data_IF_740449706938
#
_entry.id   IF_740449706938
#
_cell.length_a   1.000
_cell.length_b   1.000
_cell.length_c   1.000
_cell.angle_alpha   90.00
_cell.angle_beta   90.00
_cell.angle_gamma   90.00
#
_symmetry.space_group_name_H-M   'P 1'
#
loop_
_entity.id
_entity.type
_entity.pdbx_description
1 polymer ?
#
# COMPACT_ATOMS: atom_id res chain seq x y z
N UNK A 1 -8.68 -2.70 14.41
CA UNK A 1 -7.95 -2.30 15.27
C UNK A 1 -7.66 -1.49 15.71
N UNK A 2 -7.80 -1.53 16.95
CA UNK A 2 -7.76 0.35 18.12
C UNK A 2 -6.48 0.15 18.72
N UNK A 3 -5.54 1.35 18.67
CA UNK A 3 -4.74 1.88 19.34
C UNK A 3 -4.89 3.32 20.34
N UNK A 4 -4.20 3.21 21.25
CA UNK A 4 -4.08 4.30 22.07
C UNK A 4 -2.67 4.95 21.60
N UNK A 5 -2.57 6.08 20.92
CA UNK A 5 -1.57 6.53 21.01
C UNK A 5 -1.26 7.41 22.34
N UNK A 6 -0.38 7.66 23.31
CA UNK A 6 0.03 8.54 24.13
C UNK A 6 1.61 9.00 23.88
N UNK A 7 1.76 10.64 23.93
CA UNK A 7 3.10 10.81 24.23
C UNK A 7 3.89 11.03 25.26
N UNK A 8 5.01 10.20 25.50
CA UNK A 8 5.84 9.94 26.50
C UNK A 8 6.21 11.47 27.35
N UNK A 9 6.08 12.61 26.58
CA UNK A 9 6.56 13.86 27.27
C UNK A 9 5.15 15.14 27.80
N UNK A 10 4.29 14.84 26.99
CA UNK A 10 2.69 16.03 27.40
C UNK A 10 1.79 15.43 28.23
N UNK A 11 1.62 15.53 29.20
CA UNK A 11 0.41 15.19 29.77
C UNK A 11 -0.74 15.57 29.01
N UNK A 12 -2.04 14.68 29.41
CA UNK A 12 -3.39 14.89 28.52
C UNK A 12 -3.42 15.40 26.73
N UNK A 13 -3.03 14.21 26.24
CA UNK A 13 -3.03 14.39 24.69
C UNK A 13 -3.23 12.56 24.23
N UNK A 14 -3.91 11.93 24.82
CA UNK A 14 -4.41 10.96 24.47
C UNK A 14 -5.40 11.16 22.90
N UNK A 15 -4.31 10.47 21.94
CA UNK A 15 -5.06 9.91 20.84
C UNK A 15 -5.34 8.70 20.69
N UNK A 16 -6.31 8.32 19.59
CA UNK A 16 -6.74 7.14 19.23
C UNK A 16 -6.47 7.15 17.52
N UNK A 17 -5.40 5.78 17.51
CA UNK A 17 -5.81 5.41 15.93
C UNK A 17 -6.57 3.72 15.76
N UNK A 18 -7.13 4.01 14.94
CA UNK A 18 -8.40 2.99 14.61
C UNK A 18 -7.73 2.87 13.08
N UNK A 19 -7.90 1.39 12.91
CA UNK A 19 -7.50 0.87 11.27
C UNK A 19 -8.67 0.68 11.18
N UNK A 20 -9.36 0.72 10.09
CA UNK A 20 -10.55 0.11 9.63
C UNK A 20 -9.78 -0.88 8.07
N UNK A 21 -9.85 -2.01 8.15
CA UNK A 21 -9.83 -3.21 7.14
C UNK A 21 -11.26 -3.31 6.13
N UNK A 22 -11.19 -2.71 4.97
CA UNK A 22 -12.34 -2.74 4.22
C UNK A 22 -11.71 -3.39 3.06
N UNK A 23 -12.81 -4.91 3.01
CA UNK A 23 -12.33 -5.61 1.99
C UNK A 23 -12.40 -5.11 0.43
N UNK A 24 -11.79 -5.22 -0.30
CA UNK A 24 -11.82 -4.06 -1.96
C UNK A 24 -12.73 -4.76 -2.57
N UNK A 25 -13.22 -6.21 -2.46
CA UNK A 25 -14.62 -6.63 -3.12
C UNK A 25 -16.02 -5.73 -2.79
N UNK A 26 -15.90 -4.79 -1.35
CA UNK A 26 -17.02 -3.83 -1.46
C UNK A 26 -17.10 -2.40 -2.17
N UNK A 27 -16.19 -2.56 -2.53
CA UNK A 27 -16.15 -1.06 -3.87
C UNK A 27 -16.37 -1.94 -5.28
N UNK A 28 -16.56 -3.01 -5.36
CA UNK A 28 -17.08 -3.45 -6.80
C UNK A 28 -18.31 -3.43 -7.26
N UNK A 29 -18.62 -2.97 -8.33
CA UNK A 29 -19.85 -2.49 -9.00
C UNK A 29 -21.21 -3.18 -8.52
N UNK A 30 -20.99 -4.95 -8.12
CA UNK A 30 -21.97 -6.06 -8.14
C UNK A 30 -22.10 -6.24 -6.57
N UNK A 31 -22.08 -5.45 -5.95
CA UNK A 31 -22.49 -5.27 -4.14
C UNK A 31 -23.35 -4.17 -3.92
N UNK A 32 -24.58 -4.50 -3.24
CA UNK A 32 -25.96 -3.44 -3.59
C UNK A 32 -25.38 -1.97 -2.30
N UNK A 33 -26.84 -2.09 -2.33
CA UNK A 33 -27.13 -0.12 -1.71
C UNK A 33 -26.97 -0.37 -0.12
N UNK A 34 -27.08 -1.74 0.69
CA UNK A 34 -26.75 -2.10 1.72
C UNK A 34 -25.49 -1.87 2.14
N UNK A 35 -24.30 -1.64 1.40
CA UNK A 35 -22.65 -1.51 1.67
C UNK A 35 -22.66 0.22 1.84
N UNK A 36 -23.01 0.97 2.16
CA UNK A 36 -22.87 2.37 2.06
C UNK A 36 -22.03 2.47 3.93
N UNK A 37 -22.58 2.11 4.23
CA UNK A 37 -21.96 1.71 5.69
C UNK A 37 -20.44 1.44 6.02
N UNK A 38 -19.96 0.73 5.11
CA UNK A 38 -17.98 0.18 5.42
C UNK A 38 -17.77 1.33 4.90
N UNK A 39 -18.36 1.80 3.27
CA UNK A 39 -17.77 3.38 2.67
C UNK A 39 -17.55 4.18 3.41
N UNK A 40 -19.18 4.66 4.50
CA UNK A 40 -18.93 5.78 5.60
C UNK A 40 -17.36 6.09 6.48
N UNK A 41 -17.08 4.98 6.43
CA UNK A 41 -15.61 4.77 7.35
C UNK A 41 -14.80 5.11 6.34
N UNK A 42 -14.43 5.36 5.65
CA UNK A 42 -13.41 5.33 4.37
C UNK A 42 -13.55 6.70 3.81
N UNK A 43 -14.77 7.06 3.83
CA UNK A 43 -15.04 8.64 3.69
C UNK A 43 -15.04 9.36 4.93
N UNK A 44 -15.06 9.30 6.22
CA UNK A 44 -14.48 10.05 7.58
C UNK A 44 -13.34 9.66 7.85
N UNK A 45 -12.27 8.97 7.18
CA UNK A 45 -11.05 8.58 7.46
C UNK A 45 -10.44 9.41 7.71
N UNK A 46 -9.65 9.87 8.40
CA UNK A 46 -8.36 10.83 8.48
C UNK A 46 -7.22 10.58 7.77
N UNK A 47 -6.77 9.39 7.64
CA UNK A 47 -5.68 8.96 5.92
C UNK A 47 -6.45 7.44 5.46
N UNK A 48 -6.22 7.57 4.26
CA UNK A 48 -6.49 6.63 3.88
C UNK A 48 -4.96 5.68 2.99
N UNK A 49 -5.03 4.04 3.32
CA UNK A 49 -4.08 3.27 2.87
C UNK A 49 -4.76 2.39 1.78
N UNK A 50 -3.79 2.16 0.66
CA UNK A 50 -4.51 1.19 -0.31
C UNK A 50 -3.04 0.45 -0.54
N UNK A 51 -3.59 -1.11 -0.28
CA UNK A 51 -2.13 -2.13 -0.83
C UNK A 51 -2.16 -2.62 -2.39
N UNK A 52 -1.36 -1.78 -3.50
CA UNK A 52 -1.32 -2.35 -4.75
C UNK A 52 -0.41 -3.57 -4.67
N UNK A 53 -0.95 -4.63 -5.35
CA UNK A 53 0.11 -5.63 -5.78
C UNK A 53 0.49 -5.55 -7.41
N UNK A 54 1.92 -5.26 -7.55
CA UNK A 54 2.67 -5.01 -9.08
C UNK A 54 2.71 -6.03 -9.68
N UNK A 55 2.47 -7.30 -8.57
CA UNK A 55 2.31 -8.95 -9.51
C UNK A 55 0.72 -9.25 -10.58
N UNK A 56 -0.16 -8.53 -9.83
CA UNK A 56 -1.62 -8.89 -10.43
C UNK A 56 -1.20 -8.06 -12.05
N UNK A 57 -0.38 -6.65 -12.36
CA UNK A 57 -0.53 -6.30 -12.80
C UNK A 57 0.54 -7.01 -14.64
N UNK A 58 -0.23 -6.99 -15.41
CA UNK A 58 0.38 -7.99 -16.40
C UNK A 58 1.61 -7.27 -17.11
N UNK A 59 1.60 -6.10 -17.35
CA UNK A 59 3.07 -5.85 -17.71
C UNK A 59 4.74 -5.95 -16.37
N UNK A 60 4.38 -5.65 -15.47
CA UNK A 60 4.68 -5.94 -14.66
C UNK A 60 5.14 -7.39 -14.81
N UNK A 61 4.60 -8.27 -14.70
CA UNK A 61 4.50 -10.00 -14.64
C UNK A 61 5.77 -10.37 -16.11
N UNK A 62 5.26 -9.95 -16.82
CA UNK A 62 6.35 -9.71 -18.34
C UNK A 62 7.55 -9.52 -18.34
N UNK A 63 7.59 -8.64 -17.53
CA UNK A 63 9.30 -7.80 -17.53
C UNK A 63 10.00 -8.63 -16.26
N UNK A 64 9.22 -9.40 -15.37
CA UNK A 64 9.86 -10.04 -14.39
C UNK A 64 10.44 -11.42 -15.13
N UNK A 65 11.73 -11.36 -15.84
CA UNK A 65 11.76 -12.71 -16.78
C UNK A 65 12.75 -13.58 -15.53
N UNK A 66 12.90 -12.99 -14.28
CA UNK A 66 14.44 -14.29 -13.49
C UNK A 66 13.44 -15.20 -12.53
N UNK A 67 11.72 -14.75 -12.55
CA UNK A 67 11.28 -15.19 -10.93
C UNK A 67 10.92 -16.47 -10.94
N UNK A 68 10.69 -17.34 -9.87
CA UNK A 68 10.65 -18.79 -9.56
C UNK A 68 8.50 -18.58 -10.35
N UNK A 69 8.58 -19.50 -11.00
CA UNK A 69 7.43 -19.93 -11.93
C UNK A 69 6.03 -19.52 -11.26
N UNK A 70 6.05 -20.15 -9.94
CA UNK A 70 4.66 -20.42 -9.23
C UNK A 70 4.08 -19.27 -8.71
N UNK A 71 4.66 -18.17 -8.23
CA UNK A 71 3.93 -17.20 -7.70
C UNK A 71 3.83 -16.15 -8.72
N UNK A 72 4.13 -16.14 -9.80
CA UNK A 72 4.24 -15.94 -11.34
C UNK A 72 2.64 -15.96 -11.82
N UNK A 73 2.75 -17.40 -11.48
CA UNK A 73 1.38 -18.56 -11.85
C UNK A 73 0.28 -17.97 -11.09
N UNK A 74 0.12 -18.05 -9.70
CA UNK A 74 -0.72 -17.35 -9.08
C UNK A 74 -1.39 -16.37 -9.16
N UNK A 75 -0.53 -15.66 -9.09
CA UNK A 75 -0.81 -14.03 -9.33
C UNK A 75 -1.50 -14.02 -11.15
N UNK A 76 -0.82 -14.70 -12.00
CA UNK A 76 -1.44 -14.57 -13.28
C UNK A 76 -3.08 -15.14 -13.58
N UNK A 77 -3.60 -16.12 -12.65
CA UNK A 77 -4.73 -16.74 -12.53
C UNK A 77 -5.27 -15.97 -11.03
N UNK A 78 -5.12 -14.62 -10.74
CA UNK A 78 -5.62 -13.38 -9.70
C UNK A 78 -6.20 -12.51 -10.91
N UNK A 79 -7.51 -12.12 -11.14
CA UNK A 79 -7.89 -10.91 -12.34
C UNK A 79 -7.18 -9.67 -11.03
N UNK A 80 -6.81 -8.92 -12.57
CA UNK A 80 -6.36 -7.51 -11.73
C UNK A 80 -7.79 -6.41 -11.34
N UNK A 81 -8.09 -6.63 -10.20
CA UNK A 81 -9.40 -5.43 -9.80
C UNK A 81 -9.04 -4.47 -9.52
N UNK A 82 -7.63 -3.77 -9.52
CA UNK A 82 -7.14 -2.63 -7.99
C UNK A 82 -7.76 -1.54 -8.82
N UNK A 83 -7.57 -1.64 -10.11
CA UNK A 83 -7.64 -0.50 -10.64
C UNK A 83 -9.35 -0.26 -11.03
N UNK A 84 -9.94 -0.99 -10.86
CA UNK A 84 -11.26 -0.54 -10.95
C UNK A 84 -12.46 -0.55 -9.41
N UNK A 85 -11.71 -1.59 -8.14
CA UNK A 85 -11.60 -0.92 -7.06
C UNK A 85 -11.09 0.67 -6.63
N UNK A 86 -10.39 1.02 -7.44
CA UNK A 86 -9.97 2.85 -6.65
C UNK A 86 -10.90 3.25 -7.35
N UNK A 87 -11.03 3.59 -8.79
CA UNK A 87 -12.03 3.97 -9.79
C UNK A 87 -13.71 4.08 -8.84
N UNK A 88 -13.72 2.78 -8.33
CA UNK A 88 -14.90 2.71 -7.50
C UNK A 88 -14.98 3.27 -5.92
N UNK A 89 -14.10 3.27 -5.46
CA UNK A 89 -13.65 4.02 -3.97
C UNK A 89 -13.95 5.42 -4.42
N UNK A 90 -13.15 6.00 -5.28
CA UNK A 90 -13.51 7.44 -5.38
C UNK A 90 -15.22 7.64 -5.83
N UNK A 91 -15.69 6.92 -6.32
CA UNK A 91 -17.14 7.46 -6.61
C UNK A 91 -17.63 7.13 -5.76
N UNK A 92 -18.07 5.86 -5.02
CA UNK A 92 -18.90 5.59 -3.51
C UNK A 92 -18.47 6.72 -2.68
N UNK A 93 -17.43 7.25 -1.98
CA UNK A 93 -16.68 8.37 -1.60
C UNK A 93 -17.28 9.26 -1.87
N UNK A 94 -16.97 9.65 -3.17
CA UNK A 94 -17.71 11.51 -3.49
C UNK A 94 -19.31 11.16 -3.11
N UNK A 95 -20.28 10.20 -3.61
CA UNK A 95 -21.55 10.18 -3.09
C UNK A 95 -21.70 10.17 -1.88
N UNK A 96 -21.19 9.35 -0.53
CA UNK A 96 -21.01 9.41 0.58
C UNK A 96 -21.40 10.65 1.37
N UNK A 97 -20.24 11.31 0.06
CA UNK A 97 -19.57 13.08 0.96
C UNK A 97 -20.66 14.19 0.31
N UNK A 98 -21.23 13.56 -0.80
CA UNK A 98 -21.95 14.69 -1.42
C UNK A 98 -21.29 15.87 -2.17
N UNK A 99 -20.38 14.97 -2.59
CA UNK A 99 -19.01 15.67 -3.46
C UNK A 99 -19.13 15.12 -4.94
N UNK A 100 -18.50 16.02 -6.04
CA UNK A 100 -18.16 15.69 -7.65
C UNK A 100 -17.39 14.86 -7.67
N UNK A 101 -17.02 14.07 -8.25
CA UNK A 101 -16.43 12.92 -8.27
C UNK A 101 -14.76 13.82 -8.61
N UNK A 102 -14.63 15.01 -9.47
CA UNK A 102 -13.65 15.67 -10.14
C UNK A 102 -13.06 16.52 -8.43
N UNK A 103 -13.77 16.39 -7.28
CA UNK A 103 -13.15 17.04 -6.48
C UNK A 103 -12.12 16.21 -5.37
N UNK A 104 -11.00 16.23 -5.39
CA UNK A 104 -10.29 15.80 -4.67
C UNK A 104 -10.14 15.70 -3.09
N UNK A 105 -10.23 14.52 -2.44
CA UNK A 105 -9.94 14.54 -0.88
C UNK A 105 -8.73 15.38 -0.54
N UNK A 106 -8.74 16.39 1.03
CA UNK A 106 -7.59 16.62 1.32
C UNK A 106 -7.37 15.91 2.67
N UNK A 107 -7.29 14.49 2.34
CA UNK A 107 -6.49 13.68 4.01
C UNK A 107 -5.69 12.86 2.65
N UNK A 108 -4.49 12.54 3.64
CA UNK A 108 -3.09 11.88 3.05
C UNK A 108 -3.61 10.11 2.54
N UNK A 109 -3.07 10.24 1.43
CA UNK A 109 -3.41 8.99 0.70
C UNK A 109 -1.94 8.05 1.21
N UNK A 110 -1.44 6.69 1.70
CA UNK A 110 -0.89 6.34 1.39
C UNK A 110 -0.50 5.22 0.64
N UNK A 111 -0.33 5.31 -0.68
CA UNK A 111 -0.52 4.80 -1.56
C UNK A 111 0.92 3.45 -1.29
N UNK A 112 1.03 2.15 -1.03
CA UNK A 112 1.43 0.98 -0.68
C UNK A 112 1.98 0.47 -1.51
N UNK A 113 3.15 0.04 -2.15
CA UNK A 113 3.20 -0.90 -3.28
C UNK A 113 3.75 -2.24 -2.75
N UNK A 114 3.54 -3.01 -3.07
CA UNK A 114 3.84 -4.48 -1.91
C UNK A 114 4.37 -5.53 -3.02
N UNK A 115 5.25 -6.64 -1.90
CA UNK A 115 5.84 -7.11 -2.76
C UNK A 115 7.23 -6.21 -3.23
N UNK A 116 7.65 -5.89 -2.91
CA UNK A 116 9.19 -5.06 -3.64
C UNK A 116 10.02 -5.78 -3.63
N UNK A 117 10.56 -6.84 -3.03
CA UNK A 117 11.29 -7.86 -2.54
C UNK A 117 11.41 -8.56 -3.92
N UNK A 118 10.31 -8.60 -4.36
CA UNK A 118 10.17 -9.32 -5.88
C UNK A 118 10.55 -8.79 -7.10
N UNK A 119 10.14 -7.29 -6.98
CA UNK A 119 10.15 -6.09 -8.25
C UNK A 119 10.78 -5.37 -8.43
N UNK A 120 11.60 -4.82 -7.30
CA UNK A 120 12.79 -4.07 -7.25
C UNK A 120 13.64 -3.47 -8.28
N UNK A 121 13.66 -4.92 -8.90
CA UNK A 121 14.99 -5.15 -9.92
C UNK A 121 14.23 -4.30 -11.58
N UNK A 122 12.96 -4.11 -11.93
CA UNK A 122 12.28 -3.41 -12.28
C UNK A 122 12.60 -1.92 -11.91
N UNK A 123 12.68 -1.25 -11.19
CA UNK A 123 12.70 -0.02 -10.64
C UNK A 123 14.48 0.57 -11.39
N UNK A 124 14.42 0.74 -11.90
CA UNK A 124 15.49 1.89 -12.39
C UNK A 124 16.59 2.91 -11.17
N UNK A 125 15.96 3.24 -10.16
CA UNK A 125 16.70 4.18 -9.58
C UNK A 125 16.34 3.61 -8.00
N UNK A 126 15.97 1.95 -7.45
CA UNK A 126 15.55 1.52 -6.28
C UNK A 126 16.45 1.78 -5.22
N UNK A 127 17.76 1.73 -6.08
CA UNK A 127 19.26 1.65 -5.10
C UNK A 127 19.18 3.06 -4.56
N UNK A 128 18.56 4.47 -4.70
CA UNK A 128 18.50 5.06 -4.12
C UNK A 128 17.29 5.29 -2.73
N UNK A 129 16.41 4.29 -2.86
CA UNK A 129 15.44 4.57 -1.93
C UNK A 129 16.29 4.12 -0.41
N UNK A 130 15.74 5.10 0.37
CA UNK A 130 16.20 5.38 1.52
C UNK A 130 15.53 5.00 2.72
N UNK A 131 15.38 4.82 4.23
CA UNK A 131 14.85 4.42 5.05
C UNK A 131 14.50 6.22 5.20
N UNK A 132 12.85 6.49 5.63
CA UNK A 132 12.71 8.12 5.96
C UNK A 132 13.37 8.03 7.85
N UNK A 133 13.30 7.29 8.34
CA UNK A 133 13.63 7.45 9.56
C UNK A 133 15.26 7.69 9.93
N UNK A 134 15.76 8.72 10.01
CA UNK A 134 17.06 8.76 10.93
C UNK A 134 17.47 8.55 12.12
N UNK A 135 18.64 8.60 12.24
CA UNK A 135 19.20 8.14 13.78
C UNK A 135 18.70 8.40 14.72
N UNK A 136 18.24 9.95 14.87
CA UNK A 136 17.31 10.29 15.76
C UNK A 136 15.65 9.59 16.29
N UNK A 137 15.38 8.66 15.24
CA UNK A 137 14.25 8.42 15.42
C UNK A 137 12.74 9.34 14.71
N UNK A 138 13.73 10.37 13.95
CA UNK A 138 12.62 11.24 13.20
C UNK A 138 12.23 11.11 11.87
N UNK A 139 11.29 11.14 11.70
CA UNK A 139 10.81 10.90 9.93
C UNK A 139 11.36 11.75 9.17
N UNK A 140 11.85 11.95 8.15
CA UNK A 140 12.66 12.51 6.95
C UNK A 140 11.53 13.01 5.65
N UNK A 141 10.62 14.04 5.90
CA UNK A 141 9.86 14.26 4.78
C UNK A 141 10.38 13.93 3.12
N UNK A 142 11.61 14.90 3.50
CA UNK A 142 12.61 15.14 2.08
C UNK A 142 12.62 13.42 1.53
N UNK A 143 12.99 12.77 2.34
CA UNK A 143 13.26 11.24 2.01
C UNK A 143 11.51 10.30 1.79
N UNK A 144 11.34 11.01 2.49
CA UNK A 144 9.89 10.16 1.83
C UNK A 144 9.05 10.54 0.47
N UNK A 145 9.15 11.97 0.49
CA UNK A 145 9.01 12.70 -1.10
C UNK A 145 9.78 12.00 -2.35
N UNK A 146 11.41 12.01 -2.33
CA UNK A 146 12.57 10.73 -3.06
C UNK A 146 11.98 10.28 -3.72
N UNK A 147 11.00 8.94 -2.07
CA UNK A 147 11.00 7.47 -2.32
C UNK A 147 9.90 7.48 -3.18
N UNK A 148 8.86 8.33 -2.90
CA UNK A 148 7.20 8.37 -3.50
C UNK A 148 7.61 8.77 -4.90
N UNK A 149 8.55 9.75 -5.09
CA UNK A 149 8.57 9.94 -6.58
C UNK A 149 9.43 8.92 -7.43
N UNK A 150 10.21 8.33 -7.52
CA UNK A 150 10.67 7.00 -7.65
C UNK A 150 10.24 6.26 -7.98
N UNK A 151 8.97 5.82 -7.15
CA UNK A 151 8.13 4.64 -7.40
C UNK A 151 6.64 5.32 -8.55
N UNK A 152 6.21 6.84 -8.22
CA UNK A 152 5.58 7.30 -8.90
C UNK A 152 5.80 6.63 -10.50
N UNK A 153 7.12 7.12 -10.32
CA UNK A 153 7.71 7.01 -12.26
C UNK A 153 7.75 5.35 -12.52
N UNK A 154 8.11 4.39 -11.24
CA UNK A 154 7.55 3.01 -11.77
C UNK A 154 5.99 2.58 -12.26
N UNK A 155 5.34 3.22 -11.29
CA UNK A 155 4.18 3.12 -11.70
C UNK A 155 4.15 3.71 -12.81
N UNK A 156 4.57 4.92 -13.54
CA UNK A 156 3.61 5.62 -14.26
C UNK A 156 4.29 4.51 -15.81
N UNK A 157 5.47 3.91 -15.57
CA UNK A 157 6.30 3.07 -16.29
C UNK A 157 4.66 1.81 -16.62
N UNK A 158 4.61 1.26 -15.64
CA UNK A 158 3.60 -0.51 -15.64
C UNK A 158 2.24 -0.17 -15.61
N UNK A 159 1.51 0.92 -14.96
CA UNK A 159 0.24 1.14 -14.42
C UNK A 159 -0.12 2.68 -14.34
N UNK A 160 0.28 3.24 -15.77
CA UNK A 160 -0.16 4.71 -15.38
C UNK A 160 -1.28 4.88 -14.93
N UNK A 161 -2.52 4.48 -15.61
CA UNK A 161 -3.85 4.34 -15.06
C UNK A 161 -3.94 4.20 -13.55
N UNK A 162 -3.05 3.51 -12.70
CA UNK A 162 -3.13 3.33 -11.58
C UNK A 162 -2.92 4.84 -10.93
N UNK A 163 -1.78 5.41 -11.34
CA UNK A 163 -1.40 6.72 -10.93
C UNK A 163 -2.55 8.07 -11.39
N UNK A 164 -2.68 8.21 -12.65
CA UNK A 164 -4.16 8.88 -12.87
C UNK A 164 -5.04 8.43 -11.53
N UNK A 165 -5.53 7.54 -11.17
CA UNK A 165 -7.08 7.43 -10.74
C UNK A 165 -6.74 7.55 -9.36
N UNK A 166 -5.38 7.12 -8.45
CA UNK A 166 -4.97 7.70 -6.78
C UNK A 166 -5.10 9.04 -6.95
N UNK A 167 -4.33 10.15 -7.81
CA UNK A 167 -4.37 11.13 -8.09
C UNK A 167 -5.11 11.91 -8.02
N UNK A 168 -6.52 11.35 -8.43
CA UNK A 168 -7.29 12.07 -8.93
C UNK A 168 -8.44 11.66 -7.67
N UNK A 169 -7.89 10.92 -6.99
CA UNK A 169 -8.62 10.33 -5.48
C UNK A 169 -8.48 11.64 -4.28
N UNK A 170 -7.32 12.22 -4.39
CA UNK A 170 -6.82 12.76 -3.28
C UNK A 170 -5.62 13.71 -3.40
N UNK A 171 -5.45 14.64 -2.59
CA UNK A 171 -4.45 16.54 -3.10
C UNK A 171 -3.37 15.82 -2.85
N UNK A 172 -2.93 14.62 -1.57
CA UNK A 172 -1.73 14.42 -0.57
C UNK A 172 -1.56 12.77 -1.15
N UNK A 173 -0.91 12.26 -1.32
CA UNK A 173 -0.57 11.44 -2.49
C UNK A 173 1.10 10.97 -1.67
N UNK A 174 1.09 9.93 -1.48
CA UNK A 174 2.70 9.14 -1.51
C UNK A 174 2.51 8.10 -1.67
N UNK A 175 3.71 7.49 -2.31
CA UNK A 175 3.80 5.72 -2.86
C UNK A 175 5.11 5.17 -2.36
N UNK A 176 4.20 4.15 -1.60
CA UNK A 176 6.03 3.42 -0.43
C UNK A 176 6.03 2.15 -0.87
N UNK A 177 7.19 1.67 -1.31
CA UNK A 177 7.37 0.32 -1.66
C UNK A 177 7.63 -0.21 -0.37
N UNK A 178 6.95 -1.57 -0.20
CA UNK A 178 6.90 -2.22 0.96
C UNK A 178 7.21 -3.90 0.64
N UNK A 179 7.59 -4.13 1.78
CA UNK A 179 7.74 -6.02 1.38
C UNK A 179 7.28 -6.38 3.22
N UNK A 180 6.53 -7.60 3.13
CA UNK A 180 6.01 -7.98 4.78
C UNK A 180 7.46 -8.64 4.99
N UNK A 181 8.09 -9.57 4.01
CA UNK A 181 9.18 -10.65 3.97
C UNK A 181 10.07 -9.84 4.01
N UNK A 182 10.62 -8.86 3.48
CA UNK A 182 12.32 -8.02 3.15
C UNK A 182 12.91 -8.75 1.73
N UNK A 183 12.48 -10.38 1.59
CA UNK A 183 13.01 -11.47 0.74
C UNK A 183 12.05 -12.09 -0.25
N UNK A 184 12.26 -12.52 -1.50
CA UNK A 184 11.64 -13.81 -2.15
C UNK A 184 11.31 -14.52 -1.39
N UNK A 185 9.94 -15.39 -1.31
CA UNK A 185 9.99 -16.51 -0.87
C UNK A 185 10.45 -17.72 -1.45
N UNK A 186 11.09 -18.65 -0.58
CA UNK A 186 11.48 -19.77 -1.46
C UNK A 186 11.09 -20.94 -1.83
N UNK A 187 11.57 -21.31 -2.68
CA UNK A 187 10.49 -22.84 -3.50
C UNK A 187 10.90 -24.56 -2.94
N UNK A 188 10.20 -24.86 -2.75
CA UNK A 188 10.40 -26.02 -2.20
C UNK A 188 9.23 -27.34 -2.05
N UNK A 189 9.74 -27.92 -2.68
CA UNK A 189 8.95 -29.72 -2.71
C UNK A 189 8.66 -30.20 -1.37
N UNK A 190 7.28 -29.98 -1.03
CA UNK A 190 6.64 -30.79 -0.54
C UNK A 190 5.81 -31.85 -0.83
N UNK A 191 6.11 -33.10 -0.02
CA UNK A 191 5.04 -34.17 -0.40
C UNK A 191 3.56 -34.43 0.20
N UNK A 192 2.81 -34.35 -1.00
CA UNK A 192 0.79 -34.05 -0.15
C UNK A 192 0.59 -35.59 -0.83
N UNK A 193 0.44 -36.57 -0.10
CA UNK A 193 -0.24 -38.06 -0.45
C UNK A 193 1.12 -38.51 -1.39
N UNK A 194 1.49 -38.99 -2.43
CA UNK A 194 2.07 -39.95 -2.75
C UNK A 194 2.71 -38.90 -4.27
N UNK A 195 2.31 -37.53 -4.19
CA UNK A 195 2.69 -36.59 -4.78
C UNK A 195 3.76 -35.11 -4.35
N UNK A 196 4.62 -35.36 -5.49
CA UNK A 196 5.72 -34.10 -4.78
C UNK A 196 5.40 -32.52 -5.35
N UNK A 197 4.94 -32.05 -4.72
CA UNK A 197 4.07 -30.44 -4.83
C UNK A 197 5.07 -29.31 -4.76
N UNK A 198 5.75 -28.45 -5.78
CA UNK A 198 6.25 -27.25 -5.79
C UNK A 198 5.20 -26.06 -4.96
N UNK A 199 5.70 -25.89 -3.33
CA UNK A 199 5.55 -25.11 -2.83
C UNK A 199 6.24 -23.75 -2.77
N UNK A 200 5.50 -22.90 -2.11
CA UNK A 200 6.19 -21.68 -2.02
C UNK A 200 6.08 -20.84 -0.65
N UNK A 201 6.87 -20.57 0.00
CA UNK A 201 6.58 -19.95 1.12
C UNK A 201 7.93 -19.29 1.81
N UNK A 202 7.94 -17.89 2.73
CA UNK A 202 8.75 -17.46 3.19
C UNK A 202 9.59 -17.89 4.02
N UNK A 203 11.11 -18.04 4.09
CA UNK A 203 11.79 -18.95 5.42
C UNK A 203 11.66 -17.85 6.46
N UNK A 204 11.61 -18.53 7.45
CA UNK A 204 11.24 -17.82 8.68
C UNK A 204 12.46 -17.26 9.09
N UNK A 205 13.66 -18.01 9.18
CA UNK A 205 14.55 -17.01 9.43
C UNK A 205 15.51 -16.08 8.88
N UNK A 206 14.98 -15.45 7.44
CA UNK A 206 15.06 -14.36 6.77
C UNK A 206 13.96 -13.32 6.78
N UNK A 207 13.11 -13.49 7.57
CA UNK A 207 12.16 -12.42 7.25
C UNK A 207 12.78 -11.25 7.79
N UNK A 208 12.44 -10.38 7.28
CA UNK A 208 13.23 -8.83 7.10
C UNK A 208 12.53 -7.72 6.87
N UNK A 209 11.40 -7.64 7.46
CA UNK A 209 10.45 -6.36 7.10
C UNK A 209 10.77 -5.28 6.59
N UNK A 210 10.83 -4.69 5.32
CA UNK A 210 11.31 -3.71 4.64
C UNK A 210 10.11 -2.31 4.20
N UNK A 211 10.57 -1.17 5.16
CA UNK A 211 9.76 -0.41 5.19
C UNK A 211 8.03 -0.11 5.42
N UNK A 212 7.80 -1.38 6.00
CA UNK A 212 5.82 -1.54 6.17
C UNK A 212 5.36 -0.30 7.48
N UNK A 213 6.50 0.24 8.45
CA UNK A 213 6.24 1.03 9.05
C UNK A 213 5.68 2.47 8.72
N UNK A 214 6.54 2.95 7.65
CA UNK A 214 6.58 4.27 7.19
C UNK A 214 5.69 4.75 6.80
N UNK A 215 4.97 3.97 5.99
CA UNK A 215 3.46 4.69 5.58
C UNK A 215 2.53 5.46 6.64
N UNK A 216 2.56 4.62 7.88
CA UNK A 216 1.59 4.82 8.95
C UNK A 216 1.85 5.66 9.75
N UNK A 217 3.58 5.60 9.49
CA UNK A 217 4.28 6.97 10.19
C UNK A 217 4.19 8.65 9.62
N UNK A 218 4.52 8.13 8.22
CA UNK A 218 3.82 9.56 7.53
C UNK A 218 2.63 9.78 7.58
N UNK A 219 1.59 9.25 7.29
CA UNK A 219 0.20 9.62 7.76
C UNK A 219 -0.06 9.78 9.16
N UNK A 220 0.18 9.49 10.13
CA UNK A 220 -0.18 10.02 11.22
C UNK A 220 0.42 11.36 11.45
N UNK A 221 1.88 11.49 10.89
CA UNK A 221 2.75 12.92 10.69
C UNK A 221 1.56 14.15 10.42
N UNK A 222 1.44 13.39 9.53
CA UNK A 222 0.47 14.21 8.51
C UNK A 222 -0.93 15.01 9.39
N UNK A 223 -1.39 13.59 10.08
CA UNK A 223 -2.87 14.06 10.64
C UNK A 223 -2.40 14.68 11.83
N UNK A 224 -1.12 14.17 13.09
CA UNK A 224 -1.31 15.14 14.02
C UNK A 224 0.45 15.01 13.81
N UNK A 225 0.61 16.33 13.62
CA UNK A 225 2.22 16.71 13.28
C UNK A 225 2.89 16.58 14.66
N UNK A 226 2.24 17.33 15.75
CA UNK A 226 3.37 16.73 16.91
C UNK A 226 3.25 15.43 17.53
N UNK A 227 2.89 14.10 17.20
CA UNK A 227 2.72 12.75 17.74
C UNK A 227 4.12 12.05 16.91
N UNK A 228 4.38 12.77 15.72
CA UNK A 228 5.63 12.08 15.04
C UNK A 228 6.86 13.33 15.09
N UNK A 229 7.83 12.97 15.33
CA UNK A 229 9.03 13.89 15.57
C UNK A 229 9.95 14.12 13.84
N UNK A 230 9.35 15.02 13.06
CA UNK A 230 10.04 15.15 11.92
C UNK A 230 11.69 15.92 11.92
N UNK A 231 12.01 15.51 10.33
CA UNK A 231 13.85 16.23 10.67
C UNK A 231 13.34 17.46 9.53
#
# INVERSE_FOLDING_TARGET
YIYNLSRTKVQNSDSCLVFYDNAGEHFLPSHSKADDFHILHVAKASALFFLYDPLLNVDVRRNLKSLPTKQLEVAAKTPDQQTSILAQMNVKISRVLGKSTSERLDVPFAFMIGKCDVWHSLVKDFSKIRNPINEKKQLDESVVDRNSAIMREFLNEYAPDVVATVERLSNEVRYFPISAFGHRPDEYKVKVGDNMVDEVAPDPEKINPYLVEIPTEWAISQVIPDLISTA
#
